data_IF_479936164720
#
_entry.id   IF_479936164720
#
_cell.length_a   1.000
_cell.length_b   1.000
_cell.length_c   1.000
_cell.angle_alpha   90.00
_cell.angle_beta   90.00
_cell.angle_gamma   90.00
#
_symmetry.space_group_name_H-M   'P 1'
#
loop_
_entity.id
_entity.type
_entity.pdbx_description
1 polymer ?
#
# COMPACT_ATOMS: atom_id res chain seq x y z
N UNK A 1 18.24 12.50 18.80
CA UNK A 1 17.03 13.56 18.33
C UNK A 1 17.35 14.21 16.96
N UNK A 2 16.43 14.57 16.21
CA UNK A 2 16.57 14.24 14.78
C UNK A 2 16.98 15.61 14.24
N UNK A 3 17.37 15.69 12.90
CA UNK A 3 18.14 16.89 12.54
C UNK A 3 16.80 18.11 12.25
N UNK A 4 15.77 17.02 12.02
CA UNK A 4 14.11 18.33 12.02
C UNK A 4 14.11 19.03 13.26
N UNK A 5 14.17 18.37 14.56
CA UNK A 5 13.67 19.02 15.94
C UNK A 5 14.99 20.31 15.85
N UNK A 6 16.41 19.71 15.72
CA UNK A 6 17.40 20.97 16.37
C UNK A 6 16.72 22.07 15.26
N UNK A 7 16.52 22.22 13.94
CA UNK A 7 16.10 23.03 12.87
C UNK A 7 14.85 24.17 13.57
N UNK A 8 13.98 23.26 13.97
CA UNK A 8 12.40 23.56 14.73
C UNK A 8 12.83 24.48 15.73
N UNK A 9 13.46 24.05 16.52
CA UNK A 9 13.92 24.64 17.83
C UNK A 9 14.94 26.10 17.53
N UNK A 10 15.66 25.81 16.52
CA UNK A 10 16.39 27.33 16.75
C UNK A 10 15.76 28.06 15.92
N UNK A 11 14.37 27.64 14.66
CA UNK A 11 13.98 28.77 13.80
C UNK A 11 12.98 29.60 14.80
N UNK A 12 12.44 28.84 16.14
CA UNK A 12 11.31 29.04 17.29
C UNK A 12 12.07 29.97 18.06
N UNK A 13 13.71 29.97 18.70
CA UNK A 13 14.14 30.64 19.43
C UNK A 13 14.11 32.22 18.70
N UNK A 14 14.91 32.26 17.20
CA UNK A 14 15.03 33.23 16.55
C UNK A 14 13.71 34.02 16.09
N UNK A 15 12.49 33.59 16.29
CA UNK A 15 11.09 34.07 15.29
C UNK A 15 10.73 34.87 16.99
N UNK A 16 10.34 34.19 17.88
CA UNK A 16 10.03 34.66 19.22
C UNK A 16 11.28 35.48 20.15
N UNK A 17 12.50 35.70 19.80
CA UNK A 17 13.21 36.14 20.48
C UNK A 17 13.98 37.65 19.85
N UNK A 18 13.56 37.93 18.50
CA UNK A 18 14.19 39.15 18.02
C UNK A 18 12.76 40.37 18.35
N UNK A 19 11.35 40.23 18.18
CA UNK A 19 10.26 40.46 18.34
C UNK A 19 10.48 41.44 19.98
N UNK A 20 11.19 40.17 21.06
CA UNK A 20 10.94 40.41 22.30
C UNK A 20 12.50 41.41 22.62
N UNK A 21 13.51 41.15 21.96
CA UNK A 21 14.58 41.69 22.82
C UNK A 21 13.84 43.36 21.51
N UNK A 22 13.63 43.56 20.53
CA UNK A 22 13.47 44.69 20.27
C UNK A 22 12.98 45.80 21.67
N UNK A 23 11.54 45.24 21.79
CA UNK A 23 10.86 46.19 23.14
C UNK A 23 12.25 46.20 24.27
N UNK A 24 12.77 45.11 24.45
CA UNK A 24 13.38 45.59 25.94
C UNK A 24 14.89 46.44 25.81
N UNK A 25 15.62 46.80 24.48
CA UNK A 25 16.29 47.58 24.14
C UNK A 25 15.98 48.25 22.61
N UNK A 26 15.28 50.07 23.00
CA UNK A 26 14.98 50.59 22.27
C UNK A 26 16.21 51.42 21.77
N UNK A 27 17.31 51.92 22.43
CA UNK A 27 18.46 52.53 22.08
C UNK A 27 19.64 52.06 21.52
N UNK A 28 19.96 50.60 21.44
CA UNK A 28 20.65 50.13 20.53
C UNK A 28 19.63 49.98 19.39
N UNK A 29 18.58 49.85 18.98
CA UNK A 29 17.93 49.76 17.61
C UNK A 29 17.76 51.01 17.31
N UNK A 30 17.66 52.47 17.90
CA UNK A 30 17.30 53.66 17.31
C UNK A 30 18.84 53.44 16.50
N UNK A 31 20.06 53.71 17.36
CA UNK A 31 21.37 53.90 16.66
C UNK A 31 21.71 53.11 15.40
N UNK A 32 21.14 51.54 15.49
CA UNK A 32 21.09 50.88 14.55
C UNK A 32 20.34 51.32 13.02
N UNK A 33 19.29 51.95 13.07
CA UNK A 33 18.36 52.64 12.22
C UNK A 33 18.73 53.64 11.37
N UNK A 34 19.30 54.71 12.61
CA UNK A 34 20.44 55.64 11.93
C UNK A 34 21.31 55.77 10.85
N UNK A 35 22.09 54.39 11.27
CA UNK A 35 23.14 53.98 10.27
C UNK A 35 22.82 53.10 9.09
N UNK A 36 21.63 52.56 8.77
CA UNK A 36 21.33 51.40 8.11
C UNK A 36 20.19 52.57 7.15
N UNK A 37 21.16 52.45 5.53
CA UNK A 37 20.69 53.21 4.66
C UNK A 37 19.13 52.35 4.13
N UNK A 38 18.08 53.44 4.65
CA UNK A 38 16.76 52.58 4.84
C UNK A 38 16.67 52.39 3.06
N UNK A 39 16.95 52.75 2.45
CA UNK A 39 16.69 52.64 0.80
C UNK A 39 17.29 51.37 0.34
N UNK A 40 18.35 50.59 1.26
CA UNK A 40 18.81 49.34 0.81
C UNK A 40 18.21 48.36 1.25
N UNK A 41 17.48 48.48 2.76
CA UNK A 41 16.83 47.13 3.26
C UNK A 41 15.43 47.33 2.88
N UNK A 42 14.76 48.63 2.51
CA UNK A 42 13.35 48.71 1.89
C UNK A 42 13.62 48.26 0.09
N UNK A 43 14.49 48.31 -0.34
CA UNK A 43 14.24 47.79 -1.72
C UNK A 43 14.83 46.09 -1.67
N UNK A 44 15.43 45.45 -0.63
CA UNK A 44 15.41 44.62 -0.55
C UNK A 44 14.51 43.50 -0.01
N UNK A 45 13.43 44.28 0.68
CA UNK A 45 12.36 43.95 1.37
C UNK A 45 11.36 44.09 0.87
N UNK A 46 11.65 45.05 -0.34
CA UNK A 46 10.43 44.78 -1.37
C UNK A 46 10.72 44.10 -3.20
N UNK A 47 12.19 43.59 -2.74
CA UNK A 47 12.23 42.56 -3.76
C UNK A 47 12.02 40.85 -2.98
N UNK A 48 12.32 40.91 -2.37
CA UNK A 48 11.81 40.15 -1.09
C UNK A 48 10.62 39.44 -0.96
N UNK A 49 9.91 40.72 -1.05
CA UNK A 49 8.30 40.71 -0.95
C UNK A 49 7.58 40.27 -2.25
N UNK A 50 8.33 40.87 -3.28
CA UNK A 50 7.55 40.75 -4.34
C UNK A 50 8.21 39.57 -4.74
N UNK A 51 8.97 38.65 -4.64
CA UNK A 51 9.45 37.45 -4.14
C UNK A 51 8.72 36.27 -3.42
N UNK A 52 8.19 36.75 -2.41
CA UNK A 52 7.20 35.96 -1.50
C UNK A 52 5.66 36.11 -2.23
N UNK A 53 5.48 37.25 -1.89
CA UNK A 53 4.37 36.97 -2.96
C UNK A 53 3.95 36.55 -4.27
N UNK A 54 5.37 36.47 -4.87
CA UNK A 54 5.32 35.72 -6.36
C UNK A 54 5.18 34.35 -6.36
N UNK A 55 5.88 34.00 -5.26
CA UNK A 55 6.04 32.72 -4.65
C UNK A 55 4.94 32.02 -4.16
N UNK A 56 4.06 32.80 -3.30
CA UNK A 56 2.95 32.67 -2.89
C UNK A 56 1.62 32.23 -4.12
N UNK A 57 1.61 33.26 -4.83
CA UNK A 57 0.91 33.53 -6.14
C UNK A 57 0.76 32.55 -6.96
N UNK A 58 1.95 32.34 -7.10
CA UNK A 58 2.52 31.22 -8.02
C UNK A 58 1.71 29.66 -7.58
N UNK A 59 2.33 29.24 -6.11
CA UNK A 59 1.79 28.14 -5.11
C UNK A 59 0.33 28.22 -4.66
N UNK A 60 -0.20 29.20 -5.18
CA UNK A 60 -1.65 29.59 -5.23
C UNK A 60 -2.34 29.26 -6.71
N UNK A 61 -1.77 29.99 -7.57
CA UNK A 61 -2.26 29.28 -8.98
C UNK A 61 -2.02 27.96 -9.42
N UNK A 62 -0.80 27.88 -8.99
CA UNK A 62 -0.48 26.48 -9.24
C UNK A 62 -1.57 24.95 -7.91
N UNK A 63 -1.89 25.55 -6.40
CA UNK A 63 -3.26 25.08 -5.75
C UNK A 63 -4.35 24.94 -6.34
N UNK A 64 -4.60 26.02 -7.48
CA UNK A 64 -5.85 25.96 -8.24
C UNK A 64 -6.00 25.21 -8.71
N UNK A 65 -4.50 24.74 -9.72
CA UNK A 65 -5.05 24.10 -11.03
C UNK A 65 -4.47 22.52 -10.74
N UNK A 66 -4.40 21.79 -9.00
CA UNK A 66 -4.45 21.09 -8.62
C UNK A 66 -5.35 20.58 -7.74
N UNK A 67 -6.27 21.86 -6.79
CA UNK A 67 -7.49 21.07 -5.99
C UNK A 67 -8.73 21.42 -6.61
N UNK A 68 -9.01 21.29 -7.93
CA UNK A 68 -10.68 21.25 -8.42
C UNK A 68 -10.71 20.19 -9.43
N UNK A 69 -10.36 18.87 -8.82
CA UNK A 69 -11.04 17.77 -8.78
C UNK A 69 -12.49 17.91 -8.75
N UNK A 70 -13.37 18.27 -8.60
CA UNK A 70 -14.79 17.92 -8.70
C UNK A 70 -14.45 16.66 -8.28
N UNK A 71 -15.06 16.49 -7.27
CA UNK A 71 -15.99 15.28 -6.63
C UNK A 71 -16.79 14.86 -7.65
N UNK A 72 -16.85 14.83 -9.11
CA UNK A 72 -17.87 14.28 -9.65
C UNK A 72 -17.63 13.01 -8.91
N UNK A 73 -18.84 12.22 -7.75
CA UNK A 73 -19.03 10.77 -7.36
C UNK A 73 -18.89 9.94 -8.67
N UNK A 74 -17.56 9.84 -8.98
CA UNK A 74 -17.24 8.35 -9.24
C UNK A 74 -17.45 7.66 -8.59
N UNK A 75 -18.01 6.94 -8.50
CA UNK A 75 -18.21 5.77 -7.42
C UNK A 75 -17.31 5.25 -7.51
N UNK A 76 -16.29 5.54 -6.77
CA UNK A 76 -14.80 4.65 -6.58
C UNK A 76 -14.93 3.62 -5.68
N UNK A 77 -15.01 2.71 -6.86
CA UNK A 77 -15.13 1.16 -6.20
C UNK A 77 -14.28 0.69 -5.19
N UNK A 78 -15.09 0.71 -4.14
CA UNK A 78 -14.73 0.00 -2.82
C UNK A 78 -14.57 -1.16 -2.91
N UNK A 79 -13.32 -1.57 -2.88
CA UNK A 79 -13.02 -3.21 -2.74
C UNK A 79 -12.65 -3.69 -1.58
N UNK A 80 -13.64 -4.23 -0.69
CA UNK A 80 -14.44 -4.55 0.91
C UNK A 80 -13.06 -6.05 0.24
N UNK A 81 -12.96 -6.85 -0.25
CA UNK A 81 -12.36 -8.27 -0.06
C UNK A 81 -11.71 -8.78 -1.79
N UNK A 82 -10.83 -9.45 -1.21
CA UNK A 82 -10.15 -10.36 -2.92
C UNK A 82 -9.69 -11.79 -2.39
N UNK A 83 -10.39 -12.47 -3.52
CA UNK A 83 -10.84 -14.00 -3.17
C UNK A 83 -9.28 -14.66 -4.11
N UNK A 84 -7.99 -15.26 -3.72
CA UNK A 84 -7.20 -15.58 -4.39
C UNK A 84 -7.09 -16.84 -4.10
N UNK A 85 -5.92 -17.47 -5.01
CA UNK A 85 -5.69 -18.92 -5.49
C UNK A 85 -4.37 -19.03 -5.42
N UNK A 86 -3.45 -19.71 -4.00
CA UNK A 86 -1.83 -20.03 -4.01
C UNK A 86 -1.75 -21.41 -4.91
N UNK A 87 -0.72 -21.96 -5.45
CA UNK A 87 -0.31 -23.24 -5.78
C UNK A 87 1.22 -23.17 -5.14
N UNK A 88 0.90 -24.59 -4.16
CA UNK A 88 2.47 -24.93 -4.21
C UNK A 88 2.45 -25.87 -4.65
N UNK A 89 3.79 -26.46 -4.45
CA UNK A 89 4.29 -27.50 -5.95
C UNK A 89 3.38 -28.59 -6.28
N UNK A 90 2.26 -29.39 -5.34
CA UNK A 90 1.40 -30.58 -5.71
C UNK A 90 0.07 -30.04 -5.12
N UNK A 91 -0.16 -28.46 -4.33
CA UNK A 91 -1.58 -28.48 -4.01
C UNK A 91 -1.56 -27.02 -4.30
N UNK A 92 -3.27 -26.55 -4.45
CA UNK A 92 -3.94 -25.34 -4.51
C UNK A 92 -4.23 -24.97 -3.19
N UNK A 93 -4.27 -23.85 -3.26
CA UNK A 93 -5.00 -23.03 -1.65
C UNK A 93 -6.12 -21.85 -1.61
N UNK A 94 -7.24 -21.80 -1.42
CA UNK A 94 -8.19 -20.77 -1.44
C UNK A 94 -7.58 -20.01 -0.39
N UNK A 95 -7.88 -18.38 -0.75
CA UNK A 95 -7.37 -17.51 0.35
C UNK A 95 -8.69 -16.33 0.10
N UNK A 96 -9.18 -15.63 1.44
CA UNK A 96 -9.59 -14.41 0.83
C UNK A 96 -8.68 -13.09 1.81
N UNK A 97 -9.04 -12.10 1.38
CA UNK A 97 -8.48 -10.87 2.15
C UNK A 97 -9.70 -9.98 2.00
N UNK A 98 -9.57 -9.45 3.15
CA UNK A 98 -10.39 -8.06 3.77
C UNK A 98 -9.64 -6.85 3.84
N UNK A 99 -10.10 -5.55 2.79
CA UNK A 99 -9.44 -4.88 2.23
C UNK A 99 -10.90 -3.30 2.85
N UNK A 100 -9.77 -2.13 3.77
CA UNK A 100 -10.86 -1.55 4.15
C UNK A 100 -9.60 -0.32 4.06
N UNK A 101 -10.15 0.84 3.36
CA UNK A 101 -9.51 1.97 2.77
C UNK A 101 -8.34 1.60 2.44
N UNK A 102 -7.82 1.25 1.93
CA UNK A 102 -6.53 0.81 1.37
C UNK A 102 -5.44 -0.14 1.86
N UNK A 103 -6.08 -0.40 2.85
CA UNK A 103 -5.25 -1.71 3.96
C UNK A 103 -5.88 -2.71 3.86
N UNK A 104 -5.02 -3.72 4.38
CA UNK A 104 -5.52 -5.01 4.79
C UNK A 104 -5.97 -5.23 6.42
N UNK A 105 -6.88 -5.90 6.10
CA UNK A 105 -8.05 -5.56 7.58
C UNK A 105 -7.49 -7.05 7.90
N UNK A 106 -7.69 -8.38 7.06
CA UNK A 106 -7.58 -9.43 7.35
C UNK A 106 -6.92 -10.49 6.17
N UNK A 107 -6.38 -11.49 6.80
CA UNK A 107 -6.31 -12.47 5.69
C UNK A 107 -6.50 -13.86 6.49
N UNK A 108 -7.11 -14.61 5.63
CA UNK A 108 -7.50 -15.68 5.79
C UNK A 108 -7.20 -17.02 4.39
N UNK A 109 -6.53 -17.94 4.71
CA UNK A 109 -6.32 -19.06 4.06
C UNK A 109 -7.42 -20.26 4.46
N UNK A 110 -7.92 -20.79 3.75
CA UNK A 110 -9.05 -22.02 3.47
C UNK A 110 -7.75 -22.97 4.34
N UNK A 111 -8.11 -23.43 5.15
CA UNK A 111 -7.62 -25.05 5.58
C UNK A 111 -7.89 -26.18 4.89
N UNK A 112 -7.97 -26.01 3.65
CA UNK A 112 -8.13 -27.01 2.61
C UNK A 112 -7.50 -26.58 1.39
N UNK A 113 -6.69 -28.18 1.03
CA UNK A 113 -5.83 -28.19 -0.28
C UNK A 113 -6.71 -28.65 -1.00
N UNK A 114 -7.12 -28.30 -2.43
CA UNK A 114 -7.46 -28.55 -3.81
C UNK A 114 -6.28 -29.41 -4.78
N UNK A 115 -6.52 -30.16 -5.45
CA UNK A 115 -6.13 -30.46 -6.46
C UNK A 115 -5.67 -29.41 -7.73
N UNK A 116 -4.64 -29.74 -8.21
CA UNK A 116 -4.01 -28.48 -9.19
C UNK A 116 -5.06 -29.11 -10.87
N UNK A 117 -4.93 -30.24 -10.73
CA UNK A 117 -5.38 -30.93 -11.78
C UNK A 117 -6.81 -31.24 -12.23
N UNK A 118 -7.42 -31.01 -11.15
CA UNK A 118 -9.18 -31.29 -11.11
C UNK A 118 -9.97 -30.73 -10.10
N UNK A 119 -9.29 -29.61 -9.09
CA UNK A 119 -9.96 -28.62 -8.28
C UNK A 119 -10.59 -29.24 -7.19
N UNK A 120 -10.50 -30.61 -7.05
CA UNK A 120 -11.32 -31.61 -5.98
C UNK A 120 -10.44 -31.33 -4.79
N UNK A 121 -11.12 -31.52 -3.27
CA UNK A 121 -10.08 -31.36 -2.31
C UNK A 121 -9.62 -32.32 -1.66
N UNK A 122 -8.28 -32.46 -1.50
CA UNK A 122 -7.42 -33.47 -1.36
C UNK A 122 -7.44 -33.52 0.28
N UNK A 123 -7.42 -32.22 1.11
CA UNK A 123 -7.62 -32.28 2.64
C UNK A 123 -8.34 -31.52 2.62
N UNK A 124 -9.15 -31.50 3.63
CA UNK A 124 -10.18 -30.82 4.29
C UNK A 124 -9.98 -30.04 5.72
N UNK A 125 -8.87 -30.58 6.49
CA UNK A 125 -8.28 -30.01 7.77
C UNK A 125 -8.69 -31.16 8.33
N UNK A 126 -9.51 -32.27 8.71
CA UNK A 126 -9.89 -33.01 9.47
C UNK A 126 -9.81 -34.66 8.90
N UNK A 127 -10.03 -34.75 7.89
CA UNK A 127 -9.71 -36.06 7.28
C UNK A 127 -8.40 -36.44 7.00
N UNK A 128 -7.89 -37.03 7.79
CA UNK A 128 -7.22 -38.65 7.53
C UNK A 128 -5.75 -39.14 6.92
N UNK A 129 -4.66 -38.68 8.16
CA UNK A 129 -3.77 -39.74 7.72
C UNK A 129 -3.55 -41.08 8.02
N UNK A 130 -3.81 -41.39 5.91
CA UNK A 130 -3.18 -42.85 5.75
C UNK A 130 -2.03 -42.99 5.98
N UNK A 131 -1.16 -43.69 7.32
CA UNK A 131 -0.66 -43.52 8.17
C UNK A 131 -0.48 -45.52 7.87
N UNK A 132 0.64 -45.41 6.51
CA UNK A 132 0.84 -46.95 6.18
C UNK A 132 2.28 -46.83 6.56
N UNK A 133 2.76 -46.79 7.93
CA UNK A 133 3.65 -47.19 8.52
C UNK A 133 5.03 -46.43 7.92
N UNK A 134 5.35 -45.21 8.46
CA UNK A 134 6.55 -44.54 8.93
C UNK A 134 7.15 -43.86 7.56
N UNK A 135 6.52 -43.91 6.77
CA UNK A 135 6.91 -42.97 5.20
C UNK A 135 6.14 -41.85 4.78
N UNK A 136 6.20 -41.34 4.20
CA UNK A 136 6.19 -39.43 4.26
C UNK A 136 4.38 -39.88 4.25
N UNK A 137 4.09 -38.51 4.77
CA UNK A 137 2.36 -38.64 4.51
C UNK A 137 2.01 -38.19 3.74
N UNK A 138 1.14 -38.76 2.69
CA UNK A 138 0.28 -38.57 1.11
C UNK A 138 -0.56 -37.91 0.99
N UNK A 139 -1.68 -37.13 0.58
CA UNK A 139 -2.32 -37.35 -0.21
C UNK A 139 -2.80 -37.48 -1.73
N UNK A 140 -3.96 -38.09 -1.34
CA UNK A 140 -4.33 -38.87 -3.00
C UNK A 140 -5.72 -37.78 -3.21
N UNK A 141 -5.76 -37.10 -4.70
CA UNK A 141 -6.39 -36.88 -5.18
C UNK A 141 -7.66 -37.94 -5.45
N UNK A 142 -9.17 -37.96 -4.89
CA UNK A 142 -10.36 -39.02 -4.97
C UNK A 142 -10.25 -39.06 -6.68
N UNK A 143 -10.38 -37.91 -7.68
CA UNK A 143 -10.88 -37.74 -8.87
C UNK A 143 -10.11 -38.16 -10.04
N UNK A 144 -8.68 -37.61 -9.45
CA UNK A 144 -7.47 -37.42 -10.98
C UNK A 144 -6.34 -38.29 -10.32
N UNK A 145 -5.97 -39.34 -9.75
CA UNK A 145 -5.24 -39.99 -9.14
C UNK A 145 -3.59 -38.89 -8.80
N UNK A 146 -3.82 -37.85 -8.58
CA UNK A 146 -2.61 -36.59 -8.36
C UNK A 146 -2.18 -36.94 -6.77
N UNK A 147 -1.03 -37.32 -6.47
CA UNK A 147 -0.55 -37.39 -5.49
C UNK A 147 -0.17 -35.80 -4.60
N UNK A 148 0.13 -35.33 -3.19
CA UNK A 148 0.32 -34.61 -2.90
C UNK A 148 1.28 -34.85 -1.84
N UNK A 149 2.65 -34.61 -1.05
CA UNK A 149 3.77 -34.83 -0.03
C UNK A 149 2.63 -33.80 0.95
N UNK A 150 2.29 -34.96 2.25
CA UNK A 150 2.65 -34.05 3.34
C UNK A 150 3.87 -33.69 3.95
N UNK A 151 4.52 -32.88 3.37
CA UNK A 151 6.11 -32.89 4.24
C UNK A 151 6.19 -30.85 4.78
N UNK A 152 6.09 -31.19 5.82
CA UNK A 152 6.26 -29.92 6.84
C UNK A 152 6.11 -29.25 6.87
N UNK A 153 4.22 -28.67 6.65
CA UNK A 153 3.70 -27.50 6.59
C UNK A 153 3.34 -26.48 5.50
N UNK A 154 2.92 -27.09 4.30
CA UNK A 154 2.52 -26.73 3.09
C UNK A 154 1.37 -25.83 3.38
N UNK A 155 0.79 -25.85 4.39
CA UNK A 155 0.10 -24.62 4.55
C UNK A 155 0.78 -23.22 5.23
N UNK A 156 1.54 -23.12 6.17
CA UNK A 156 2.27 -22.49 6.56
C UNK A 156 3.32 -21.51 5.54
N UNK A 157 3.72 -22.37 4.17
CA UNK A 157 4.18 -21.44 3.06
C UNK A 157 3.11 -21.05 1.74
N UNK A 158 1.92 -21.70 2.30
CA UNK A 158 0.77 -21.14 1.04
C UNK A 158 0.89 -19.98 1.82
N UNK A 159 0.34 -19.59 3.21
CA UNK A 159 -0.40 -18.76 4.00
C UNK A 159 0.43 -17.66 3.72
N UNK A 160 2.35 -17.40 3.77
CA UNK A 160 2.82 -16.25 3.46
C UNK A 160 3.30 -15.96 2.10
N UNK A 161 3.24 -17.00 1.07
CA UNK A 161 2.85 -16.74 -0.05
C UNK A 161 1.47 -16.16 -0.91
N UNK A 162 0.20 -16.39 -0.19
CA UNK A 162 -1.08 -15.38 -0.26
C UNK A 162 -0.65 -14.19 0.22
N UNK A 163 -0.03 -13.79 1.46
CA UNK A 163 -0.12 -12.99 2.12
C UNK A 163 1.20 -12.02 1.27
N UNK A 164 1.85 -12.43 1.06
CA UNK A 164 3.17 -12.03 0.14
C UNK A 164 2.52 -10.89 -1.27
N UNK A 165 1.56 -12.11 -1.64
CA UNK A 165 0.77 -11.26 -3.06
C UNK A 165 -0.40 -10.43 -2.48
N UNK A 166 -1.62 -10.37 -1.61
CA UNK A 166 -1.87 -9.31 -1.20
C UNK A 166 -1.51 -8.30 -1.00
N UNK A 167 -0.27 -8.40 -0.47
CA UNK A 167 0.91 -7.16 -0.07
C UNK A 167 0.77 -6.28 -1.26
N UNK A 168 1.24 -7.41 -2.07
CA UNK A 168 1.52 -6.45 -3.63
C UNK A 168 0.42 -5.73 -4.13
N UNK A 169 -0.56 -6.53 -4.28
CA UNK A 169 -1.98 -6.10 -4.67
C UNK A 169 -2.02 -4.51 -4.22
N UNK A 170 -2.23 -4.62 -2.73
CA UNK A 170 -2.34 -3.40 -2.05
C UNK A 170 -2.03 -2.04 -1.79
N UNK A 171 -0.28 -2.34 -1.19
CA UNK A 171 0.49 -1.46 -1.04
C UNK A 171 1.35 -1.13 -2.41
N UNK A 172 1.13 -1.50 -3.65
CA UNK A 172 1.92 -0.87 -5.11
C UNK A 172 1.61 -0.28 -5.65
N UNK A 173 1.06 1.03 -4.94
CA UNK A 173 0.77 2.36 -5.68
C UNK A 173 1.32 2.33 -7.11
N UNK A 174 0.89 2.15 -8.20
CA UNK A 174 1.06 2.66 -9.43
C UNK A 174 1.61 1.86 -10.62
N UNK A 175 2.05 0.50 -10.17
CA UNK A 175 2.22 -0.53 -10.58
C UNK A 175 1.33 -1.28 -11.29
N UNK A 176 1.55 -1.80 -12.21
CA UNK A 176 0.42 -2.91 -13.35
C UNK A 176 -0.46 -3.81 -12.44
N UNK A 177 0.14 -4.18 -11.36
CA UNK A 177 -0.37 -5.06 -10.67
C UNK A 177 -1.00 -4.55 -9.27
N UNK A 178 -0.95 -2.90 -9.16
CA UNK A 178 -1.82 -2.36 -8.16
C UNK A 178 -3.48 -2.49 -8.28
N UNK A 179 -4.16 -2.73 -7.09
CA UNK A 179 -5.33 -2.81 -6.99
C UNK A 179 -5.74 -1.63 -7.56
N UNK A 180 -5.42 -0.49 -7.90
CA UNK A 180 -6.41 0.79 -8.72
C UNK A 180 -5.98 -0.01 -10.27
N UNK A 181 -4.66 -0.10 -11.10
CA UNK A 181 -4.85 -0.55 -12.29
C UNK A 181 -5.64 -1.58 -12.58
N UNK A 182 -5.65 -3.06 -11.51
CA UNK A 182 -6.16 -4.07 -11.52
C UNK A 182 -7.13 -4.10 -12.00
N UNK A 183 -8.19 -2.92 -11.50
CA UNK A 183 -9.80 -2.78 -11.35
C UNK A 183 -10.07 -1.80 -12.23
N UNK A 184 -9.20 -0.90 -12.69
CA UNK A 184 -9.17 -0.79 -14.43
C UNK A 184 -9.25 -1.29 -15.20
N UNK A 185 -8.41 -2.49 -14.77
CA UNK A 185 -8.58 -3.61 -16.07
C UNK A 185 -9.49 -4.13 -16.56
N UNK A 186 -10.58 -4.32 -15.65
CA UNK A 186 -11.72 -5.32 -15.36
C UNK A 186 -13.36 -4.39 -16.02
N UNK A 187 -13.26 -5.41 -17.18
CA UNK A 187 -14.29 -4.36 -18.15
C UNK A 187 -15.88 -5.23 -17.20
N UNK A 188 -16.29 -4.64 -16.40
CA UNK A 188 -18.01 -4.74 -16.30
C UNK A 188 -17.57 -4.90 -14.89
N UNK A 189 -18.97 -5.79 -13.69
CA UNK A 189 -18.43 -5.93 -12.19
C UNK A 189 -17.17 -6.30 -11.69
N UNK A 190 -16.99 -5.52 -10.93
CA UNK A 190 -15.66 -5.65 -10.27
C UNK A 190 -15.96 -6.83 -8.96
N UNK A 191 -15.40 -7.82 -8.89
CA UNK A 191 -15.90 -8.59 -7.97
C UNK A 191 -14.23 -9.32 -7.34
N UNK A 192 -13.98 -9.78 -6.41
CA UNK A 192 -13.06 -10.13 -5.61
C UNK A 192 -12.09 -11.28 -6.38
N UNK A 193 -12.82 -12.00 -7.29
CA UNK A 193 -11.97 -13.43 -7.76
C UNK A 193 -12.13 -12.25 -9.18
N UNK A 194 -12.54 -11.53 -9.60
CA UNK A 194 -11.87 -10.98 -10.99
C UNK A 194 -10.65 -10.15 -10.56
N UNK A 195 -10.92 -9.54 -9.45
CA UNK A 195 -8.88 -9.10 -9.13
C UNK A 195 -8.02 -10.14 -9.31
N UNK A 196 -7.80 -10.88 -8.48
CA UNK A 196 -7.59 -11.84 -8.68
C UNK A 196 -6.65 -12.72 -9.90
N UNK A 197 -8.03 -13.14 -10.82
CA UNK A 197 -7.97 -13.15 -12.15
C UNK A 197 -7.17 -12.27 -12.67
N UNK A 198 -7.60 -11.06 -12.67
CA UNK A 198 -6.95 -9.55 -13.40
C UNK A 198 -4.70 -9.93 -12.78
N UNK A 199 -4.98 -9.97 -11.38
CA UNK A 199 -3.79 -10.22 -11.09
C UNK A 199 -2.70 -11.27 -11.67
N UNK A 200 -3.23 -12.68 -11.52
CA UNK A 200 -2.85 -13.84 -11.87
C UNK A 200 -2.29 -13.58 -13.72
N UNK A 201 -2.76 -12.32 -14.27
CA UNK A 201 -2.99 -12.66 -15.84
C UNK A 201 -1.67 -10.97 -16.33
N UNK A 202 -1.58 -10.27 -14.94
CA UNK A 202 -0.30 -9.69 -15.00
C UNK A 202 1.17 -9.92 -14.29
N UNK A 203 1.15 -10.55 -13.20
CA UNK A 203 2.68 -11.53 -12.72
C UNK A 203 2.89 -12.74 -13.27
N UNK A 204 4.24 -13.27 -13.80
CA UNK A 204 4.42 -14.57 -14.19
C UNK A 204 5.09 -15.07 -12.80
N UNK A 205 4.21 -15.48 -11.83
CA UNK A 205 4.56 -16.39 -10.59
C UNK A 205 3.77 -17.85 -10.76
N UNK A 206 4.48 -18.55 -10.56
CA UNK A 206 3.91 -20.08 -10.58
C UNK A 206 2.91 -20.46 -9.50
N UNK A 207 3.28 -19.62 -8.54
CA UNK A 207 2.65 -20.04 -7.23
C UNK A 207 1.33 -18.95 -7.41
N UNK A 208 1.17 -17.97 -7.93
CA UNK A 208 -0.63 -17.87 -8.51
C UNK A 208 -1.25 -18.79 -9.27
N UNK A 209 -1.69 -18.91 -8.76
CA UNK A 209 -3.51 -19.77 -9.67
C UNK A 209 -4.69 -19.43 -9.78
N UNK A 210 -5.49 -19.87 -10.32
CA UNK A 210 -7.03 -19.97 -10.68
C UNK A 210 -7.57 -20.98 -10.41
N UNK A 211 -7.00 -22.37 -9.97
CA UNK A 211 -7.09 -23.56 -9.90
C UNK A 211 -7.70 -24.14 -8.87
N UNK A 212 -7.73 -23.10 -8.21
CA UNK A 212 -8.99 -23.36 -5.97
C UNK A 212 -10.27 -22.58 -6.16
N UNK A 213 -11.36 -22.18 -7.76
CA UNK A 213 -12.17 -22.19 -8.13
C UNK A 213 -12.83 -22.91 -8.72
N UNK A 214 -13.69 -24.17 -7.97
CA UNK A 214 -14.38 -25.21 -8.79
C UNK A 214 -16.18 -24.32 -9.32
#
# INVERSE_FOLDING_TARGET
MSRWTIVSIILTVVLIGIPTAANFYPPIFAGIAERLPLNIILTWMARLGIFSLGLLGGWWARGWSIDQVESDDCDEVAVSEIEGCIQTDESCWRGSAEISSDRIVNIELENRAYCPNCQTVMYDGESSRSSVSGEIGLWECPNCSHTAFDEGHPYGDAEKLFERHIRQIVESEGEEYSLENLIDGINGDVTPRRIWKQYASVIDDFNVSMNCFP
#
